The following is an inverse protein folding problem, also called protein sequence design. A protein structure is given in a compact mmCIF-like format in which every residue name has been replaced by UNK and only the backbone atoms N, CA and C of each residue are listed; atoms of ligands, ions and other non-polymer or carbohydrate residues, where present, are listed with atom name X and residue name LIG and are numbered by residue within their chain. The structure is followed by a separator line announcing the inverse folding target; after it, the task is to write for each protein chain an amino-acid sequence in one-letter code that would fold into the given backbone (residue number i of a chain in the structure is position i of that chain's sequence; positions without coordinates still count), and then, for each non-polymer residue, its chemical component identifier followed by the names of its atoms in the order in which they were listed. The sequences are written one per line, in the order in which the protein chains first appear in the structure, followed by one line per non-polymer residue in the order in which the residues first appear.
data_IF_308397007498
#
_entry.id   IF_308397007498
#
_cell.length_a   1.000
_cell.length_b   1.000
_cell.length_c   1.000
_cell.angle_alpha   90.00
_cell.angle_beta   90.00
_cell.angle_gamma   90.00
#
_symmetry.space_group_name_H-M   'P 1'
#
loop_
_entity.id
_entity.type
_entity.pdbx_description
1 polymer ?
#
# COMPACT_ATOMS: atom_id res chain seq x y z
N UNK A 1 6.80 -14.20 -0.56
CA UNK A 1 7.00 -12.89 -1.20
C UNK A 1 6.47 -11.89 -0.52
N UNK A 2 7.07 -11.00 0.11
CA UNK A 2 6.72 -9.94 0.97
C UNK A 2 5.60 -8.70 -0.34
N UNK A 3 4.37 -8.38 0.32
CA UNK A 3 3.56 -7.76 -0.94
C UNK A 3 2.99 -6.43 0.34
N UNK A 4 3.28 -5.37 0.30
CA UNK A 4 2.64 -4.10 0.27
C UNK A 4 0.98 -3.80 0.13
N UNK A 5 -0.26 -3.96 0.90
CA UNK A 5 -1.70 -3.65 1.16
C UNK A 5 -2.60 -2.42 1.15
N UNK A 6 -1.64 -1.60 0.30
CA UNK A 6 -1.52 -0.03 0.35
C UNK A 6 -3.04 -0.05 -0.45
N UNK A 7 -3.76 -0.54 -1.06
CA UNK A 7 -5.06 -0.14 -1.16
C UNK A 7 -5.92 -0.94 -0.29
N UNK A 8 -5.86 -1.57 0.30
CA UNK A 8 -6.94 -2.24 1.38
C UNK A 8 -6.62 -1.06 2.38
N UNK A 9 -5.54 -0.78 2.97
CA UNK A 9 -5.26 0.39 4.11
C UNK A 9 -5.87 1.10 3.78
N UNK A 10 -6.22 1.75 2.39
CA UNK A 10 -7.37 2.75 2.24
C UNK A 10 -8.29 2.91 1.92
N UNK A 11 -8.88 2.08 1.73
CA UNK A 11 -10.34 1.58 1.91
C UNK A 11 -9.97 1.55 3.14
N UNK A 12 -9.81 0.96 4.14
CA UNK A 12 -10.07 0.43 5.89
C UNK A 12 -9.39 2.03 6.48
N UNK A 13 -8.83 2.77 5.93
CA UNK A 13 -8.77 4.11 6.72
C UNK A 13 -10.19 5.23 5.93
N UNK A 14 -10.77 4.88 5.08
CA UNK A 14 -12.01 5.74 4.72
C UNK A 14 -12.95 5.38 5.51
N UNK A 15 -13.22 3.95 5.87
CA UNK A 15 -13.89 3.06 6.35
C UNK A 15 -13.97 3.30 8.22
N UNK A 16 -13.02 3.74 8.10
CA UNK A 16 -12.67 4.71 9.74
C UNK A 16 -12.99 6.08 10.22
N UNK A 17 -12.48 6.41 9.37
CA UNK A 17 -12.67 8.05 9.30
C UNK A 17 -13.56 8.76 8.65
N UNK A 18 -14.29 8.13 7.62
CA UNK A 18 -15.30 8.50 6.71
C UNK A 18 -14.32 9.33 5.54
N UNK A 19 -12.73 9.69 5.67
CA UNK A 19 -12.66 10.37 4.72
C UNK A 19 -11.81 9.75 3.47
N UNK A 20 -12.12 9.94 2.43
CA UNK A 20 -11.18 9.87 1.45
C UNK A 20 -10.23 9.89 1.27
N UNK A 21 -9.17 9.17 1.49
CA UNK A 21 -7.75 9.34 0.80
C UNK A 21 -7.25 8.89 -0.79
N UNK A 22 -6.44 9.90 -1.21
CA UNK A 22 -6.50 10.09 -2.54
C UNK A 22 -4.59 9.80 -2.20
N UNK A 23 -3.89 8.88 -3.39
CA UNK A 23 -2.65 9.05 -3.29
C UNK A 23 -1.99 9.86 -3.22
N UNK A 24 -2.59 11.56 -3.69
CA UNK A 24 -1.92 13.13 -3.64
C UNK A 24 -2.12 13.29 -2.28
N UNK A 25 -3.18 13.00 -1.35
CA UNK A 25 -3.52 13.45 -0.15
C UNK A 25 -2.02 12.52 0.97
N UNK A 26 -2.23 11.11 0.47
CA UNK A 26 -1.18 10.62 0.89
C UNK A 26 0.12 10.40 0.93
N UNK A 27 0.37 11.20 -0.73
CA UNK A 27 1.71 11.85 -0.76
C UNK A 27 1.99 12.93 0.17
N UNK A 28 1.13 14.03 0.47
CA UNK A 28 1.60 15.13 0.85
C UNK A 28 1.71 14.83 2.69
N UNK A 29 0.77 14.08 3.09
CA UNK A 29 0.75 13.40 4.80
C UNK A 29 2.18 12.60 4.58
N UNK A 30 2.34 12.22 4.62
CA UNK A 30 3.92 10.94 4.37
C UNK A 30 5.17 11.72 3.95
N UNK A 31 5.03 12.72 3.13
CA UNK A 31 6.01 13.96 2.36
C UNK A 31 6.95 12.67 1.65
N UNK A 32 6.04 12.02 0.68
CA UNK A 32 6.52 11.07 -0.13
C UNK A 32 6.42 11.53 -1.51
N UNK A 33 7.06 11.54 -2.55
CA UNK A 33 6.59 11.61 -3.94
C UNK A 33 5.24 10.68 -4.16
N UNK A 34 4.38 11.27 -4.85
CA UNK A 34 3.15 10.51 -5.71
C UNK A 34 3.66 9.22 -6.45
N UNK A 35 4.78 9.19 -7.10
CA UNK A 35 5.03 8.05 -7.83
C UNK A 35 5.53 6.89 -7.00
N UNK A 36 6.48 7.41 -5.79
CA UNK A 36 6.60 6.49 -4.77
C UNK A 36 5.09 5.72 -4.29
N UNK A 37 4.45 6.30 -3.76
CA UNK A 37 2.92 5.93 -3.57
C UNK A 37 2.22 4.76 -4.65
N UNK A 38 2.40 5.65 -6.00
CA UNK A 38 1.70 4.73 -6.52
C UNK A 38 3.09 3.07 -7.30
N UNK A 39 3.85 3.52 -6.83
CA UNK A 39 4.32 2.08 -7.00
C UNK A 39 4.63 1.12 -5.90
N UNK A 40 4.33 1.68 -4.73
CA UNK A 40 4.15 1.02 -3.51
C UNK A 40 2.53 0.31 -3.38
N UNK A 41 1.84 0.49 -4.10
CA UNK A 41 0.44 0.22 -4.65
C UNK A 41 0.00 -0.67 -5.82
N UNK A 42 1.17 -0.88 -6.75
CA UNK A 42 1.45 -1.09 -8.28
C UNK A 42 1.76 -2.31 -8.10
N UNK A 43 3.36 -1.93 -7.43
CA UNK A 43 4.22 -3.39 -8.33
C UNK A 43 4.25 -4.54 -6.81
N UNK A 44 4.12 -5.72 -6.92
CA UNK A 44 4.01 -6.62 -6.41
C UNK A 44 5.48 -6.98 -5.26
N UNK A 45 6.35 -6.40 -5.91
CA UNK A 45 7.80 -6.38 -5.43
C UNK A 45 8.38 -5.34 -5.30
N UNK A 46 7.76 -4.45 -4.46
CA UNK A 46 8.31 -3.01 -3.95
C UNK A 46 9.43 -3.19 -2.98
N UNK A 47 10.69 -2.72 -3.22
CA UNK A 47 11.08 -2.14 -1.78
C UNK A 47 11.41 -1.44 -1.16
N UNK A 48 10.49 -1.48 0.13
CA UNK A 48 9.82 -0.30 0.90
C UNK A 48 11.18 0.07 1.84
N UNK A 49 11.98 1.30 2.16
CA UNK A 49 12.40 1.39 3.76
C UNK A 49 11.59 1.32 4.74
N UNK A 50 12.30 0.90 5.60
CA UNK A 50 11.12 1.37 7.47
C UNK A 50 10.66 2.48 7.31
N UNK A 51 11.72 3.33 6.72
CA UNK A 51 11.54 4.64 6.72
C UNK A 51 9.88 5.12 6.31
N UNK A 52 9.84 4.61 5.06
CA UNK A 52 8.71 4.67 4.13
C UNK A 52 7.47 4.37 5.12
N UNK A 53 7.57 2.77 5.29
CA UNK A 53 6.43 2.38 5.79
C UNK A 53 6.55 2.76 6.97
N UNK A 54 7.10 3.56 7.75
CA UNK A 54 6.78 4.26 9.01
C UNK A 54 5.79 5.42 8.77
N UNK A 55 6.09 6.04 8.06
CA UNK A 55 5.76 7.52 7.32
C UNK A 55 4.42 6.94 6.91
N UNK A 56 4.26 6.22 6.25
CA UNK A 56 2.66 5.52 5.66
C UNK A 56 1.62 4.80 6.48
N UNK A 57 2.15 4.58 7.96
CA UNK A 57 1.64 3.69 8.50
C UNK A 57 1.51 4.85 9.49
N UNK A 58 1.71 5.71 9.80
CA UNK A 58 1.26 6.95 10.69
C UNK A 58 0.24 7.83 9.85
N UNK A 59 0.61 8.02 8.94
CA UNK A 59 -0.18 8.66 7.93
C UNK A 59 -1.57 7.85 8.09
N UNK A 60 -1.54 6.28 8.20
CA UNK A 60 -2.77 5.85 8.03
C UNK A 60 -3.49 4.95 8.82
N UNK A 61 -2.92 5.77 10.47
CA UNK A 61 -3.00 5.11 11.29
C UNK A 61 -3.00 3.28 11.34
N UNK A 62 -2.37 2.95 11.34
CA UNK A 62 -2.15 1.68 10.95
C UNK A 62 -0.53 1.12 11.52
N UNK A 63 -0.44 -0.48 11.83
CA UNK A 63 0.65 -0.98 12.35
C UNK A 63 0.78 -1.59 10.86
N UNK A 64 2.84 -1.71 10.83
CA UNK A 64 3.39 -2.43 9.57
C UNK A 64 2.93 -4.17 9.65
N UNK A 65 2.30 -4.42 10.34
CA UNK A 65 1.67 -6.08 10.06
C UNK A 65 0.41 -5.86 9.42
N UNK A 66 -0.50 -4.83 9.59
CA UNK A 66 -1.45 -4.65 8.56
C UNK A 66 -1.23 -4.36 6.87
N UNK A 67 -0.15 -2.92 7.33
CA UNK A 67 0.68 -3.39 5.73
C UNK A 67 0.85 -3.74 4.94
N UNK A 68 1.91 -4.81 5.38
CA UNK A 68 2.79 -5.89 4.81
C UNK A 68 2.22 -7.51 5.26
N UNK A 69 2.12 -7.98 3.96
CA UNK A 69 1.40 -9.08 3.66
C UNK A 69 3.19 -10.26 3.18
N UNK A 70 3.17 -11.61 3.94
CA UNK A 70 4.03 -12.37 3.72
C UNK A 70 3.21 -13.37 2.45
N UNK A 71 2.96 -12.91 1.31
CA UNK A 71 2.28 -14.16 0.31
C UNK A 71 3.26 -15.35 0.25
N UNK A 72 2.71 -16.49 -0.28
CA UNK A 72 3.40 -17.72 -0.22
C UNK A 72 3.98 -17.67 -1.90
N UNK A 73 4.86 -18.00 -2.33
CA UNK A 73 5.69 -18.12 -3.47
C UNK A 73 4.48 -18.64 -4.34
N UNK A 74 4.43 -17.56 -5.40
CA UNK A 74 3.24 -17.55 -5.98
C UNK A 74 3.33 -18.99 -7.11
N UNK A 75 2.39 -19.19 -7.12
CA UNK A 75 2.12 -20.35 -7.91
C UNK A 75 1.62 -19.54 -9.34
N UNK A 76 2.24 -19.46 -10.32
CA UNK A 76 1.86 -18.89 -11.90
C UNK A 76 0.86 -18.50 -11.60
N UNK A 77 -0.39 -17.48 -11.27
CA UNK A 77 -1.23 -17.21 -11.91
C UNK A 77 -1.78 -17.34 -12.95
N UNK A 78 -2.36 -17.95 -14.04
CA UNK A 78 -2.55 -17.25 -15.52
C UNK A 78 -3.80 -16.06 -15.27
N UNK A 79 -3.31 -15.18 -15.68
CA UNK A 79 -3.62 -13.75 -15.97
C UNK A 79 -5.07 -14.21 -16.91
N UNK A 80 -6.12 -14.17 -16.99
CA UNK A 80 -7.12 -14.15 -17.51
C UNK A 80 -7.03 -13.14 -18.82
N UNK A 81 -7.50 -14.12 -20.01
CA UNK A 81 -7.80 -13.18 -21.24
C UNK A 81 -8.52 -11.95 -20.82
N UNK A 82 -8.77 -11.06 -20.75
CA UNK A 82 -9.81 -9.75 -21.02
C UNK A 82 -10.44 -10.73 -22.58
N UNK A 83 -11.93 -11.14 -22.51
CA UNK A 83 -13.07 -11.46 -24.20
C UNK A 83 -13.93 -9.63 -24.01
#
# INVERSE_FOLDING_TARGET
MIRIRLREMLDAFCARTGERLTYEKLADRTGLARATIESMATRERYNASLLTIERVCRALHCQPGDLLELQPPATPRKKGRTS
#
